data_IF_945305789363
#
_entry.id   IF_945305789363
#
_cell.length_a   1.000
_cell.length_b   1.000
_cell.length_c   1.000
_cell.angle_alpha   90.00
_cell.angle_beta   90.00
_cell.angle_gamma   90.00
#
_symmetry.space_group_name_H-M   'P 1'
#
loop_
_entity.id
_entity.type
_entity.pdbx_description
1 polymer ?
#
# COMPACT_ATOMS: atom_id res chain seq x y z
N UNK A 1 -1.82 31.17 9.00
CA UNK A 1 -2.10 32.84 8.47
C UNK A 1 -2.03 33.14 6.81
N UNK A 2 -2.64 33.57 6.57
CA UNK A 2 -2.70 33.47 4.95
C UNK A 2 -1.39 34.45 4.50
N UNK A 3 -1.22 34.11 3.18
CA UNK A 3 -0.26 34.92 2.51
C UNK A 3 -0.50 36.38 2.06
N UNK A 4 -1.92 36.63 1.80
CA UNK A 4 -1.70 38.43 2.06
C UNK A 4 -1.50 38.91 3.72
N UNK A 5 -2.15 38.07 4.82
CA UNK A 5 -1.55 38.78 6.11
C UNK A 5 -0.10 38.84 6.44
N UNK A 6 0.46 37.98 5.97
CA UNK A 6 2.07 37.63 6.17
C UNK A 6 2.62 38.30 4.92
N UNK A 7 2.09 38.88 3.76
CA UNK A 7 2.77 40.02 2.96
C UNK A 7 2.50 41.30 3.55
N UNK A 8 1.25 41.87 3.76
CA UNK A 8 0.52 43.07 4.55
C UNK A 8 2.15 43.13 6.41
N UNK A 9 2.24 41.99 6.69
CA UNK A 9 3.14 42.37 7.81
C UNK A 9 4.75 42.60 7.48
N UNK A 10 4.83 41.61 6.25
CA UNK A 10 6.26 42.26 5.93
C UNK A 10 6.43 43.60 5.32
N UNK A 11 5.29 44.06 4.66
CA UNK A 11 5.47 45.27 4.23
C UNK A 11 5.03 46.89 5.10
N UNK A 12 4.30 46.58 6.27
CA UNK A 12 3.81 47.45 6.94
C UNK A 12 5.05 48.04 7.69
N UNK A 13 6.41 47.82 8.19
CA UNK A 13 7.40 48.38 9.01
C UNK A 13 8.13 49.34 7.73
N UNK A 14 7.60 49.17 6.87
CA UNK A 14 8.49 49.92 5.82
C UNK A 14 7.63 51.30 5.62
N UNK A 15 6.43 51.64 5.92
CA UNK A 15 5.82 52.79 5.68
C UNK A 15 5.68 53.34 4.52
N UNK A 16 6.00 52.96 3.21
CA UNK A 16 5.99 53.41 1.69
C UNK A 16 4.68 53.38 0.82
N UNK A 17 3.59 52.21 1.41
CA UNK A 17 2.94 51.44 0.82
C UNK A 17 1.72 52.06 1.54
N UNK A 18 0.80 52.38 0.85
CA UNK A 18 -0.84 52.28 0.93
C UNK A 18 -1.22 50.79 1.25
N UNK A 19 -1.24 50.24 2.25
CA UNK A 19 -1.92 48.74 2.38
C UNK A 19 -3.61 48.51 2.62
N UNK A 20 -3.58 49.64 2.77
CA UNK A 20 -5.55 49.77 2.67
C UNK A 20 -5.84 50.27 1.47
N UNK A 21 -4.95 51.01 0.57
CA UNK A 21 -5.35 51.16 -0.87
C UNK A 21 -6.00 50.22 -2.20
N UNK A 22 -6.88 50.51 -2.90
CA UNK A 22 -7.87 49.67 -3.34
C UNK A 22 -7.05 48.92 -4.13
N UNK A 23 -5.88 49.26 -4.94
CA UNK A 23 -5.21 48.81 -5.59
C UNK A 23 -3.99 47.49 -5.21
N UNK A 24 -3.43 48.13 -3.89
CA UNK A 24 -2.38 47.63 -3.33
C UNK A 24 -3.22 46.13 -2.26
N UNK A 25 -4.28 46.49 -1.88
CA UNK A 25 -4.89 45.54 -1.10
C UNK A 25 -5.78 44.47 -2.11
N UNK A 26 -5.69 44.99 -3.48
CA UNK A 26 -6.23 44.01 -4.94
C UNK A 26 -4.64 43.03 -4.83
N UNK A 27 -3.64 43.78 -4.86
CA UNK A 27 -2.45 43.22 -5.35
C UNK A 27 -2.03 41.88 -4.44
N UNK A 28 -2.13 42.49 -3.05
CA UNK A 28 -1.78 41.56 -1.64
C UNK A 28 -3.03 40.92 -1.63
N UNK A 29 -4.36 40.74 -2.06
CA UNK A 29 -5.22 39.78 -1.81
C UNK A 29 -4.73 38.18 -3.41
N UNK A 30 -4.69 38.85 -3.96
CA UNK A 30 -3.52 38.42 -5.43
C UNK A 30 -2.53 37.38 -5.56
N UNK A 31 -1.63 37.80 -4.48
CA UNK A 31 -0.58 37.34 -4.56
C UNK A 31 -0.51 36.30 -3.24
N UNK A 32 -1.12 36.99 -2.08
CA UNK A 32 -1.04 35.97 -1.17
C UNK A 32 -2.21 35.10 -0.91
N UNK A 33 -3.26 35.06 -2.03
CA UNK A 33 -3.50 33.93 -2.46
C UNK A 33 -2.86 32.59 -3.57
N UNK A 34 -2.06 33.45 -4.38
CA UNK A 34 -1.03 32.54 -5.14
C UNK A 34 -0.16 31.89 -4.06
N UNK A 35 0.39 32.37 -3.25
CA UNK A 35 1.54 31.94 -1.81
C UNK A 35 1.01 30.70 -1.53
N UNK A 36 -0.47 31.20 -0.59
CA UNK A 36 -1.25 30.13 -0.18
C UNK A 36 -1.84 28.67 -0.98
N UNK A 37 -1.59 28.81 -2.46
CA UNK A 37 -2.00 27.54 -2.61
C UNK A 37 -0.55 27.30 -3.51
N UNK A 38 0.52 27.83 -3.82
CA UNK A 38 1.64 27.01 -3.59
C UNK A 38 2.33 26.45 -2.37
N UNK A 39 1.99 26.49 -1.39
CA UNK A 39 2.17 26.30 0.23
C UNK A 39 1.32 25.04 0.55
N UNK A 40 0.18 25.34 -0.28
CA UNK A 40 -0.47 23.56 -0.19
C UNK A 40 -0.17 22.70 -0.85
N UNK A 41 0.58 23.01 -2.81
CA UNK A 41 0.73 22.46 -3.05
C UNK A 41 2.22 21.70 -2.72
N UNK A 42 2.94 22.33 -2.05
CA UNK A 42 3.90 22.13 -1.31
C UNK A 42 4.12 20.70 -0.18
N UNK A 43 2.79 21.37 0.74
CA UNK A 43 2.27 20.17 1.49
C UNK A 43 1.89 18.76 1.11
N UNK A 44 0.60 18.92 0.20
CA UNK A 44 0.75 18.39 -0.87
C UNK A 44 2.14 17.06 -1.06
N UNK A 45 2.97 17.54 -1.78
CA UNK A 45 4.32 16.82 -2.27
C UNK A 45 4.42 16.46 -0.70
N UNK A 46 5.43 17.30 -0.05
CA UNK A 46 5.74 16.77 1.29
C UNK A 46 4.97 14.80 1.69
N UNK A 47 3.89 15.36 1.78
CA UNK A 47 3.26 14.46 2.53
C UNK A 47 3.24 12.99 1.57
N UNK A 48 2.68 13.36 0.09
CA UNK A 48 3.10 12.38 -0.91
C UNK A 48 4.25 11.98 -1.48
N UNK A 49 5.29 12.55 -1.46
CA UNK A 49 6.76 12.36 -1.66
C UNK A 49 7.07 11.06 -0.23
N UNK A 50 6.77 10.85 1.05
CA UNK A 50 6.64 9.98 1.88
C UNK A 50 5.62 8.48 1.54
N UNK A 51 6.13 7.50 1.34
CA UNK A 51 5.45 6.10 1.46
C UNK A 51 4.86 6.07 2.98
N UNK A 52 5.61 6.46 4.21
CA UNK A 52 4.10 6.52 5.53
C UNK A 52 3.34 7.16 5.37
N UNK A 53 3.31 8.57 4.89
CA UNK A 53 2.18 9.61 4.99
C UNK A 53 1.27 9.59 3.63
N UNK A 54 2.01 9.05 2.68
CA UNK A 54 1.02 9.14 1.11
C UNK A 54 -0.57 8.92 0.98
N UNK A 55 -1.14 9.59 0.63
CA UNK A 55 -2.49 8.73 0.61
C UNK A 55 -3.25 8.19 -0.55
N UNK A 56 -2.93 9.59 -1.76
CA UNK A 56 -3.22 9.39 -2.89
C UNK A 56 -2.42 8.59 -3.86
N UNK A 57 -1.85 10.00 -5.19
CA UNK A 57 -0.89 9.91 -6.02
C UNK A 57 0.62 9.42 -5.71
N UNK A 58 1.31 9.97 -4.16
CA UNK A 58 2.60 9.22 -4.06
C UNK A 58 2.66 7.42 -3.53
N UNK A 59 1.50 6.77 -3.26
CA UNK A 59 1.00 5.91 -3.19
C UNK A 59 0.84 4.98 -4.84
N UNK A 60 0.41 5.57 -5.36
CA UNK A 60 0.01 4.90 -6.82
C UNK A 60 1.78 5.30 -7.84
N UNK A 61 2.52 6.12 -7.17
CA UNK A 61 3.86 6.86 -8.07
C UNK A 61 4.21 5.28 -7.67
N UNK A 62 4.60 5.10 -6.03
CA UNK A 62 5.59 3.75 -5.31
C UNK A 62 4.76 2.35 -6.11
N UNK A 63 3.67 2.21 -5.96
CA UNK A 63 2.72 0.71 -6.37
C UNK A 63 3.36 0.76 -7.95
N UNK A 64 3.28 1.74 -8.81
CA UNK A 64 4.35 1.74 -10.18
C UNK A 64 5.17 1.21 -10.09
N UNK A 65 6.13 1.25 -9.34
CA UNK A 65 7.51 0.64 -9.40
C UNK A 65 7.46 -1.16 -9.06
N UNK A 66 6.50 -1.93 -8.81
CA UNK A 66 6.48 -3.08 -9.04
C UNK A 66 5.81 -3.73 -10.09
N UNK A 67 6.03 -4.65 -10.49
CA UNK A 67 5.70 -5.53 -11.57
C UNK A 67 4.65 -5.63 -11.37
N UNK A 68 3.31 -5.79 -10.01
CA UNK A 68 2.07 -6.17 -9.74
C UNK A 68 1.72 -5.35 -8.89
N UNK A 69 0.31 -4.37 -9.07
CA UNK A 69 0.07 -3.83 -8.00
C UNK A 69 -0.49 -4.68 -6.64
N UNK A 70 -0.53 -4.48 -5.26
CA UNK A 70 -0.42 -5.25 -4.15
C UNK A 70 -2.19 -4.89 -4.56
N UNK A 71 -2.70 -5.52 -3.88
CA UNK A 71 -4.32 -5.75 -3.66
C UNK A 71 -4.24 -5.11 -2.08
N UNK A 72 -5.04 -3.85 -2.14
CA UNK A 72 -5.28 -2.78 -0.90
C UNK A 72 -6.51 -2.15 -1.03
N UNK A 73 -7.41 -2.35 0.21
CA UNK A 73 -8.51 -1.92 0.15
C UNK A 73 -8.45 -0.23 0.57
N UNK A 74 -8.03 0.02 1.38
CA UNK A 74 -7.66 1.23 1.77
C UNK A 74 -6.09 2.04 1.46
N UNK A 75 -5.80 3.52 1.54
CA UNK A 75 -4.36 4.15 1.36
C UNK A 75 -3.38 3.39 2.33
N UNK A 76 -4.00 2.90 3.96
CA UNK A 76 -3.70 2.33 5.01
C UNK A 76 -3.15 0.88 4.62
N UNK A 77 -3.44 0.19 4.48
CA UNK A 77 -3.61 -1.28 3.53
C UNK A 77 -2.30 -1.11 2.70
N UNK A 78 -2.28 -0.32 1.68
CA UNK A 78 -1.71 -0.12 0.57
C UNK A 78 0.00 0.32 0.79
N UNK A 79 -0.29 1.19 2.01
CA UNK A 79 1.07 1.71 2.25
C UNK A 79 1.77 0.26 2.93
N UNK A 80 1.12 0.18 4.02
CA UNK A 80 1.78 -1.39 4.47
C UNK A 80 2.05 -2.34 3.68
N UNK A 81 1.24 -2.46 2.50
CA UNK A 81 1.58 -3.65 1.47
C UNK A 81 3.14 -3.28 0.71
N UNK A 82 3.11 -2.68 0.33
CA UNK A 82 4.15 -1.34 -0.49
C UNK A 82 5.37 -1.51 0.34
N UNK A 83 5.31 -0.98 1.83
CA UNK A 83 6.60 -0.87 2.61
C UNK A 83 7.18 -2.70 3.08
N UNK A 84 6.18 -3.65 3.36
CA UNK A 84 6.75 -5.07 3.20
C UNK A 84 7.31 -5.37 1.79
N UNK A 85 6.56 -5.31 0.69
CA UNK A 85 7.57 -5.46 -0.89
C UNK A 85 9.05 -4.97 -0.66
N UNK A 86 8.66 -3.58 -0.21
CA UNK A 86 10.36 -2.65 -0.55
C UNK A 86 10.85 -3.81 0.52
N UNK A 87 10.74 -3.88 1.88
CA UNK A 87 11.72 -4.42 2.87
C UNK A 87 12.10 -6.48 2.52
N UNK A 88 11.48 -6.40 0.91
CA UNK A 88 12.79 -7.64 0.15
C UNK A 88 13.89 -7.20 -0.25
N UNK A 89 14.79 -7.61 0.28
CA UNK A 89 16.45 -7.35 0.08
C UNK A 89 17.46 -8.99 -0.12
N UNK A 90 18.07 -8.80 -0.97
CA UNK A 90 18.62 -9.92 -1.43
C UNK A 90 18.82 -11.08 -0.24
N UNK A 91 18.87 -10.18 0.72
CA UNK A 91 19.53 -11.00 2.09
C UNK A 91 18.29 -11.44 3.38
N UNK A 92 17.16 -11.05 3.03
CA UNK A 92 16.15 -11.44 3.53
C UNK A 92 15.22 -11.90 2.87
N UNK A 93 15.30 -13.57 2.04
CA UNK A 93 14.56 -14.49 1.91
C UNK A 93 14.43 -15.36 2.84
N UNK A 94 13.97 -14.90 4.23
CA UNK A 94 13.76 -16.33 5.10
C UNK A 94 12.46 -16.44 5.26
N UNK A 95 12.05 -17.55 5.58
CA UNK A 95 10.34 -18.16 5.84
C UNK A 95 9.77 -16.84 6.32
N UNK A 96 10.09 -16.68 7.50
CA UNK A 96 9.14 -15.42 8.28
C UNK A 96 9.00 -14.19 7.49
N UNK A 97 10.02 -13.64 6.58
CA UNK A 97 9.77 -12.41 5.97
C UNK A 97 9.41 -12.84 4.58
N UNK A 98 9.54 -14.00 3.62
CA UNK A 98 7.96 -14.10 3.06
C UNK A 98 6.85 -14.16 3.58
N UNK A 99 6.53 -14.82 4.59
CA UNK A 99 5.04 -14.85 4.92
C UNK A 99 4.41 -13.65 5.49
N UNK A 100 5.49 -12.41 6.11
CA UNK A 100 5.09 -11.38 6.70
C UNK A 100 4.96 -10.56 5.28
N UNK A 101 5.71 -10.40 3.96
CA UNK A 101 5.68 -9.89 2.83
C UNK A 101 4.14 -10.04 2.91
N UNK A 102 3.51 -11.47 1.83
CA UNK A 102 2.57 -12.15 1.74
C UNK A 102 1.48 -11.70 2.22
N UNK A 103 1.02 -11.76 3.77
CA UNK A 103 0.32 -10.84 4.96
C UNK A 103 0.10 -9.70 4.50
N UNK A 104 1.55 -8.59 4.42
CA UNK A 104 1.61 -7.54 4.06
C UNK A 104 0.74 -7.27 2.76
N UNK A 105 1.30 -7.90 1.59
CA UNK A 105 0.02 -7.73 0.93
C UNK A 105 -1.10 -7.83 0.31
N UNK A 106 -1.86 -7.97 1.49
CA UNK A 106 -3.34 -8.13 2.03
C UNK A 106 -3.94 -9.75 1.48
N UNK A 107 -2.64 -11.07 1.59
CA UNK A 107 -3.02 -12.11 0.47
C UNK A 107 -2.94 -13.16 1.77
N UNK A 108 -3.97 -13.80 2.31
CA UNK A 108 -3.81 -14.93 3.29
C UNK A 108 -3.65 -16.00 3.02
N UNK A 109 -2.63 -16.11 2.74
CA UNK A 109 -1.62 -17.64 2.66
C UNK A 109 -0.31 -17.60 2.98
N UNK A 110 0.11 -18.37 3.74
CA UNK A 110 1.23 -19.23 4.38
C UNK A 110 2.14 -20.00 3.57
N UNK A 111 3.25 -19.58 3.49
CA UNK A 111 4.70 -20.52 3.02
C UNK A 111 5.49 -21.76 4.13
N UNK A 112 5.02 -22.62 3.23
CA UNK A 112 5.75 -23.66 4.64
C UNK A 112 7.16 -24.44 3.65
N UNK A 113 7.54 -24.64 4.12
CA UNK A 113 9.21 -25.67 3.58
C UNK A 113 8.48 -27.26 3.86
N UNK A 114 8.49 -27.89 2.72
CA UNK A 114 7.95 -29.24 2.64
C UNK A 114 9.00 -30.70 3.28
N UNK A 115 10.09 -30.19 3.51
CA UNK A 115 11.13 -31.09 3.68
C UNK A 115 11.36 -31.55 2.22
N UNK A 116 11.83 -31.24 1.32
CA UNK A 116 12.25 -31.77 -0.14
C UNK A 116 12.99 -30.32 -0.48
N UNK A 117 14.11 -30.39 -0.87
CA UNK A 117 14.64 -29.94 -1.25
C UNK A 117 14.34 -28.85 -2.29
N UNK A 118 14.10 -27.52 -2.65
CA UNK A 118 14.04 -26.86 -3.94
C UNK A 118 11.72 -26.79 -3.86
N UNK A 119 11.66 -26.89 -2.32
CA UNK A 119 9.88 -27.20 -2.83
C UNK A 119 8.84 -26.37 -1.36
N UNK A 120 8.35 -25.54 -1.88
CA UNK A 120 7.50 -24.86 -0.58
C UNK A 120 5.83 -25.51 -0.66
N UNK A 121 5.42 -25.33 0.42
CA UNK A 121 4.28 -25.26 0.34
C UNK A 121 3.70 -24.15 0.54
N UNK A 122 2.26 -24.01 -0.23
CA UNK A 122 1.56 -22.53 0.05
C UNK A 122 0.13 -22.92 0.31
N UNK A 123 -0.31 -22.57 1.29
CA UNK A 123 -1.69 -22.99 2.45
C UNK A 123 -2.35 -21.65 2.60
N UNK A 124 -3.81 -22.09 2.59
CA UNK A 124 -4.44 -20.76 2.86
C UNK A 124 -6.13 -21.16 4.19
N UNK A 125 -4.99 -20.92 5.32
CA UNK A 125 -5.79 -21.60 6.38
C UNK A 125 -7.12 -20.93 7.11
N UNK A 126 -7.34 -19.71 6.34
CA UNK A 126 -8.76 -19.27 6.69
C UNK A 126 -10.10 -19.36 5.58
N UNK A 127 -9.64 -19.75 4.19
CA UNK A 127 -10.38 -19.58 3.09
C UNK A 127 -10.23 -21.43 3.34
N UNK A 128 -11.55 -21.99 2.81
CA UNK A 128 -12.21 -22.96 2.63
C UNK A 128 -11.96 -22.87 1.15
N UNK A 129 -11.59 -24.27 0.33
CA UNK A 129 -11.52 -24.14 -0.80
C UNK A 129 -10.41 -23.51 -1.92
N UNK A 130 -10.73 -23.08 -2.93
CA UNK A 130 -9.74 -22.38 -3.99
C UNK A 130 -10.39 -20.40 -3.39
N UNK A 131 -9.18 -19.99 -2.68
CA UNK A 131 -9.58 -18.62 -2.83
C UNK A 131 -10.14 -17.73 -3.79
N UNK A 132 -11.02 -16.93 -3.49
CA UNK A 132 -11.69 -15.94 -4.93
C UNK A 132 -10.66 -15.28 -5.09
N UNK A 133 -10.33 -15.03 -6.57
CA UNK A 133 -9.19 -14.12 -7.58
C UNK A 133 -7.57 -14.95 -7.03
N UNK A 134 -8.14 -16.54 -7.00
CA UNK A 134 -6.47 -17.04 -6.83
C UNK A 134 -5.59 -16.97 -7.81
N UNK A 135 -6.14 -16.70 -9.50
CA UNK A 135 -5.11 -16.52 -10.09
C UNK A 135 -4.78 -15.39 -10.23
N UNK A 136 -4.93 -14.04 -9.45
CA UNK A 136 -3.68 -13.24 -9.15
C UNK A 136 -3.08 -13.26 -7.80
N UNK A 137 -3.75 -13.29 -6.85
CA UNK A 137 -3.06 -14.20 -5.54
C UNK A 137 -1.97 -15.19 -5.82
N UNK A 138 -1.61 -16.55 -6.90
CA UNK A 138 -0.98 -17.08 -7.53
C UNK A 138 0.78 -16.03 -8.05
N UNK A 139 -0.20 -15.23 -8.69
CA UNK A 139 0.78 -14.35 -9.04
C UNK A 139 1.74 -13.60 -8.00
N UNK A 140 0.95 -13.16 -7.27
CA UNK A 140 1.52 -12.06 -6.29
C UNK A 140 2.19 -13.00 -5.37
N UNK A 141 2.21 -14.39 -5.20
CA UNK A 141 2.90 -15.43 -4.08
C UNK A 141 3.97 -15.71 -5.31
N UNK A 142 3.69 -16.24 -6.18
CA UNK A 142 4.99 -15.69 -7.50
C UNK A 142 6.03 -15.00 -7.36
N UNK A 143 5.37 -14.06 -7.70
CA UNK A 143 6.18 -12.70 -7.79
C UNK A 143 7.41 -12.65 -6.47
N UNK A 144 7.05 -13.13 -5.77
CA UNK A 144 7.52 -12.76 -3.90
C UNK A 144 8.52 -13.91 -3.70
N UNK A 145 8.04 -15.41 -4.00
CA UNK A 145 9.13 -16.41 -4.11
C UNK A 145 10.13 -16.28 -5.18
N UNK A 146 11.48 -17.37 -4.50
CA UNK A 146 12.59 -16.96 -5.46
C UNK A 146 12.23 -18.37 -6.37
N UNK A 147 12.74 -17.45 -7.68
CA UNK A 147 12.04 -18.44 -8.84
C UNK A 147 12.33 -19.96 -9.07
N UNK A 148 13.87 -20.53 -8.27
CA UNK A 148 13.56 -21.13 -8.07
C UNK A 148 13.14 -22.72 -7.48
N UNK A 149 12.18 -21.80 -6.85
CA UNK A 149 11.25 -22.86 -6.01
C UNK A 149 10.34 -23.25 -6.52
N UNK A 150 10.14 -24.63 -6.39
CA UNK A 150 8.49 -25.23 -6.31
C UNK A 150 7.51 -25.15 -6.30
N UNK A 151 6.67 -24.74 -6.30
CA UNK A 151 5.44 -23.71 -5.33
C UNK A 151 4.49 -24.62 -5.41
N UNK A 152 3.96 -25.58 -4.22
CA UNK A 152 2.62 -26.46 -4.84
C UNK A 152 1.74 -25.66 -3.56
N UNK A 153 0.40 -25.86 -3.99
CA UNK A 153 -0.72 -25.29 -3.64
C UNK A 153 -1.22 -25.72 -2.88
N UNK A 154 -1.61 -25.67 -1.73
CA UNK A 154 -2.55 -26.27 -1.18
C UNK A 154 -4.07 -26.19 -0.66
N UNK A 155 -5.18 -26.54 -0.77
CA UNK A 155 -6.63 -25.96 -0.02
C UNK A 155 -7.03 -27.20 0.77
N UNK A 156 -7.67 -25.78 1.98
CA UNK A 156 -8.11 -26.82 2.72
C UNK A 156 -9.62 -27.21 2.29
N UNK A 157 -9.73 -28.33 2.34
CA UNK A 157 -11.31 -29.37 1.40
C UNK A 157 -11.74 -29.24 2.43
N UNK A 158 -13.29 -28.70 2.25
CA UNK A 158 -13.74 -28.42 2.90
C UNK A 158 -14.96 -30.22 3.09
N UNK A 159 -14.48 -31.24 3.84
CA UNK A 159 -14.95 -32.28 4.07
C UNK A 159 -16.52 -32.10 4.70
N UNK A 160 -17.29 -32.66 4.08
CA UNK A 160 -18.38 -32.65 3.99
C UNK A 160 -18.49 -33.63 4.26
N UNK A 161 -18.97 -34.30 5.68
CA UNK A 161 -19.21 -35.55 6.22
C UNK A 161 -20.68 -35.57 5.55
N UNK A 162 -20.98 -35.95 4.61
CA UNK A 162 -22.48 -36.73 4.63
C UNK A 162 -22.42 -37.67 3.79
N UNK A 163 -21.92 -38.76 3.60
CA UNK A 163 -22.23 -39.58 3.05
C UNK A 163 -22.09 -41.66 4.29
N UNK A 164 -22.00 -41.89 5.22
CA UNK A 164 -22.37 -43.04 5.14
C UNK A 164 -23.03 -43.42 6.94
N UNK A 165 -24.09 -42.78 6.54
CA UNK A 165 -24.94 -44.09 7.94
C UNK A 165 -26.00 -44.51 6.95
N UNK A 166 -26.19 -44.98 5.86
CA UNK A 166 -27.43 -46.18 5.86
C UNK A 166 -26.81 -47.45 5.19
N UNK A 167 -27.39 -48.33 5.64
CA UNK A 167 -26.85 -49.89 5.20
C UNK A 167 -26.20 -50.68 6.99
N UNK A 168 -27.14 -51.08 7.59
CA UNK A 168 -27.74 -52.53 7.83
C UNK A 168 -28.94 -52.42 8.85
N UNK A 169 -29.63 -53.10 8.21
CA UNK A 169 -30.94 -54.03 8.92
C UNK A 169 -31.82 -54.66 8.15
N UNK A 170 -31.10 -55.99 8.00
CA UNK A 170 -31.97 -57.48 8.32
C UNK A 170 -31.79 -58.12 8.84
#
# INVERSE_FOLDING_TARGET
MSGAQYLRQLLAPLGVYDLEGPFQNGELEALGEALDQAEAALDELHRESCLATAQDWGLERTASLFRRRPIAATPKAMREALAALLRIGGDSFTLDAINDTISGCGVNARVRETGKAGTVEVSFPKVPGIPPGFDEIQKIVEDILPAHLLVQYHFCLLYTSDAADEEDSV
#
